data_IF_449620568138
#
_entry.id   IF_449620568138
#
_cell.length_a   1.000
_cell.length_b   1.000
_cell.length_c   1.000
_cell.angle_alpha   90.00
_cell.angle_beta   90.00
_cell.angle_gamma   90.00
#
_symmetry.space_group_name_H-M   'P 1'
#
loop_
_entity.id
_entity.type
_entity.pdbx_description
1 polymer ?
#
# COMPACT_ATOMS: atom_id res chain seq x y z
N UNK A 1 -40.30 -59.62 -1.44
CA UNK A 1 -40.76 -58.77 -2.22
C UNK A 1 -40.28 -57.46 -0.95
N UNK A 2 -39.72 -56.26 -1.83
CA UNK A 2 -39.09 -54.57 -1.80
C UNK A 2 -37.90 -54.75 -0.71
N UNK A 3 -37.37 -54.30 -1.45
CA UNK A 3 -36.26 -54.10 -0.83
C UNK A 3 -36.54 -52.32 -0.12
N UNK A 4 -35.58 -51.72 0.53
CA UNK A 4 -35.90 -50.68 1.02
C UNK A 4 -35.07 -49.54 0.23
N UNK A 5 -36.09 -48.58 -0.49
CA UNK A 5 -35.39 -47.85 -2.05
C UNK A 5 -33.83 -46.81 -0.96
N UNK A 6 -32.56 -46.76 -0.99
CA UNK A 6 -32.22 -45.90 -0.53
C UNK A 6 -32.32 -44.50 -0.84
N UNK A 7 -33.02 -43.12 -0.13
CA UNK A 7 -32.74 -42.20 -0.33
C UNK A 7 -31.57 -40.81 -0.48
N UNK A 8 -31.08 -41.14 -1.23
CA UNK A 8 -29.67 -39.88 -1.30
C UNK A 8 -30.07 -38.68 -1.65
N UNK A 9 -30.14 -38.06 -0.25
CA UNK A 9 -30.37 -36.64 -0.07
C UNK A 9 -29.24 -35.56 -0.45
N UNK A 10 -28.76 -35.37 -1.55
CA UNK A 10 -27.77 -34.57 -1.94
C UNK A 10 -27.98 -33.30 -1.61
N UNK A 11 -27.31 -32.66 -0.11
CA UNK A 11 -27.27 -31.23 -0.16
C UNK A 11 -25.89 -30.60 -1.00
N UNK A 12 -26.62 -29.52 -1.60
CA UNK A 12 -25.42 -29.08 -2.56
C UNK A 12 -25.18 -27.69 -1.63
N UNK A 13 -24.47 -28.07 -1.07
CA UNK A 13 -23.65 -26.96 0.20
C UNK A 13 -22.53 -25.93 -1.16
N UNK A 14 -23.78 -24.68 -1.32
CA UNK A 14 -22.39 -23.90 -2.17
C UNK A 14 -22.22 -23.10 -1.14
N UNK A 15 -20.87 -22.80 -0.76
CA UNK A 15 -19.72 -22.82 -0.40
C UNK A 15 -19.75 -21.35 -1.00
N UNK A 16 -20.55 -20.00 -1.01
CA UNK A 16 -19.82 -18.82 -0.98
C UNK A 16 -18.90 -18.09 -0.85
N UNK A 17 -18.26 -17.77 -1.94
CA UNK A 17 -16.42 -17.19 -1.95
C UNK A 17 -16.50 -16.05 -1.19
N UNK A 18 -16.43 -15.52 0.05
CA UNK A 18 -16.06 -14.39 0.68
C UNK A 18 -13.80 -14.50 0.26
N UNK A 19 -13.61 -14.68 -0.75
CA UNK A 19 -12.19 -14.31 -0.70
C UNK A 19 -11.84 -12.75 -0.60
N UNK A 20 -11.53 -12.26 0.14
CA UNK A 20 -11.00 -10.84 0.79
C UNK A 20 -9.70 -11.29 -0.08
N UNK A 21 -9.65 -9.95 -1.66
CA UNK A 21 -8.68 -10.21 -2.32
C UNK A 21 -7.44 -9.72 -1.80
N UNK A 22 -6.51 -10.38 -1.06
CA UNK A 22 -5.98 -10.09 -0.26
C UNK A 22 -4.42 -10.47 -1.74
N UNK A 23 -4.63 -9.43 -2.53
CA UNK A 23 -3.30 -10.31 -3.64
C UNK A 23 -2.16 -10.23 -3.10
N UNK A 24 -1.57 -11.01 -3.52
CA UNK A 24 0.09 -11.59 -3.24
C UNK A 24 0.95 -10.30 -3.46
N UNK A 25 2.17 -10.57 -2.92
CA UNK A 25 2.89 -9.32 -3.02
C UNK A 25 3.46 -9.65 -4.24
N UNK A 26 3.67 -8.44 -4.77
CA UNK A 26 4.30 -8.91 -6.40
C UNK A 26 5.46 -9.23 -6.40
N UNK A 27 6.10 -10.53 -7.24
CA UNK A 27 7.29 -11.08 -7.34
C UNK A 27 8.12 -10.17 -7.41
N UNK A 28 9.23 -10.21 -6.25
CA UNK A 28 10.45 -9.41 -5.85
C UNK A 28 11.29 -9.41 -7.13
N UNK A 29 11.93 -7.96 -7.45
CA UNK A 29 12.76 -7.81 -8.30
C UNK A 29 14.00 -9.25 -8.68
N UNK A 30 14.47 -9.66 -9.63
CA UNK A 30 15.62 -10.38 -9.81
C UNK A 30 16.84 -9.83 -9.38
N UNK A 31 16.96 -8.21 -9.07
CA UNK A 31 18.01 -7.54 -8.02
C UNK A 31 18.14 -7.82 -7.20
N UNK A 32 16.97 -8.07 -6.62
CA UNK A 32 17.31 -8.56 -4.64
C UNK A 32 16.56 -7.47 -4.04
N UNK A 33 16.34 -7.34 -2.41
CA UNK A 33 15.55 -6.03 -1.76
C UNK A 33 16.46 -4.92 -2.44
N UNK A 34 15.28 -4.32 -1.90
CA UNK A 34 15.40 -2.39 -2.49
C UNK A 34 16.23 -2.09 -2.01
N UNK A 35 17.32 -2.55 -0.52
CA UNK A 35 18.38 -1.90 -0.20
C UNK A 35 19.66 -2.07 -0.85
N UNK A 36 19.44 -3.19 -1.80
CA UNK A 36 20.43 -3.93 -2.20
C UNK A 36 20.58 -3.00 -4.18
N UNK A 37 19.52 -2.47 -4.50
CA UNK A 37 19.46 -2.22 -5.77
C UNK A 37 20.49 -0.82 -5.85
N UNK A 38 20.70 -0.87 -7.36
CA UNK A 38 21.52 0.28 -7.56
C UNK A 38 20.48 1.62 -8.17
N UNK A 39 20.71 3.08 -8.31
CA UNK A 39 20.11 3.80 -8.43
C UNK A 39 19.07 3.63 -9.41
N UNK A 40 19.48 3.08 -10.69
CA UNK A 40 18.74 3.11 -11.72
C UNK A 40 17.91 1.55 -11.47
N UNK A 41 18.38 0.23 -10.83
CA UNK A 41 17.45 -0.76 -10.89
C UNK A 41 16.12 -0.08 -9.34
N UNK A 42 16.26 1.05 -8.62
CA UNK A 42 15.04 1.75 -7.90
C UNK A 42 14.94 2.64 -8.85
N UNK A 43 14.83 2.70 -9.95
CA UNK A 43 13.97 3.57 -10.83
C UNK A 43 13.27 2.76 -11.65
N UNK A 44 13.91 1.65 -12.20
CA UNK A 44 13.13 0.65 -12.99
C UNK A 44 11.93 0.06 -12.17
N UNK A 45 12.27 -0.20 -10.91
CA UNK A 45 11.51 -0.76 -9.89
C UNK A 45 9.79 0.20 -9.83
N UNK A 46 10.68 1.62 -9.37
CA UNK A 46 9.02 2.70 -9.39
C UNK A 46 8.45 2.43 -10.07
N UNK A 47 9.04 2.64 -11.31
CA UNK A 47 8.40 2.70 -12.74
C UNK A 47 7.39 1.75 -12.99
N UNK A 48 8.26 0.45 -12.89
CA UNK A 48 7.49 -0.87 -13.68
C UNK A 48 6.94 -1.74 -12.30
N UNK A 49 6.79 -1.36 -10.93
CA UNK A 49 6.06 -2.16 -10.00
C UNK A 49 5.51 -1.39 -8.78
N UNK A 50 6.10 0.21 -8.95
CA UNK A 50 5.27 0.36 -7.45
C UNK A 50 4.37 1.60 -8.17
N UNK A 51 4.43 1.96 -9.41
CA UNK A 51 4.26 3.32 -10.17
C UNK A 51 2.58 2.71 -10.21
N UNK A 52 2.27 1.15 -10.70
CA UNK A 52 1.09 0.75 -10.97
C UNK A 52 -0.05 0.60 -9.99
N UNK A 53 0.97 0.40 -8.69
CA UNK A 53 0.40 -0.01 -7.72
C UNK A 53 -0.28 1.55 -7.06
N UNK A 54 0.82 2.52 -7.11
CA UNK A 54 0.37 3.74 -6.42
C UNK A 54 -1.05 4.51 -7.57
N UNK A 55 -0.68 4.27 -9.24
CA UNK A 55 -1.93 5.00 -9.54
C UNK A 55 -3.24 3.78 -9.29
N UNK A 56 -3.04 2.76 -9.43
CA UNK A 56 -4.25 1.93 -8.80
C UNK A 56 -5.31 2.58 -7.48
N UNK A 57 -4.32 2.77 -6.51
CA UNK A 57 -4.81 3.13 -5.23
C UNK A 57 -5.60 4.35 -5.44
N UNK A 58 -4.44 5.40 -5.86
CA UNK A 58 -4.94 7.20 -5.47
C UNK A 58 -5.97 6.91 -6.68
N UNK A 59 -6.09 6.83 -7.79
CA UNK A 59 -7.02 7.21 -8.63
C UNK A 59 -8.37 6.37 -8.18
N UNK A 60 -8.27 5.06 -7.57
CA UNK A 60 -9.65 4.65 -6.66
C UNK A 60 -10.19 5.13 -5.86
N UNK A 61 -9.30 5.86 -4.85
CA UNK A 61 -9.35 6.80 -4.00
C UNK A 61 -10.42 8.35 -4.35
N UNK A 62 -9.36 9.09 -5.20
CA UNK A 62 -10.09 9.70 -5.74
C UNK A 62 -9.25 10.01 -7.38
N UNK A 63 -9.99 9.82 -8.09
CA UNK A 63 -10.03 9.90 -9.59
C UNK A 63 -10.40 11.32 -9.95
N UNK A 64 -10.59 12.14 -9.71
CA UNK A 64 -10.55 13.76 -9.88
C UNK A 64 -9.50 14.56 -9.43
N UNK A 65 -9.44 14.20 -7.99
CA UNK A 65 -8.00 14.64 -7.16
C UNK A 65 -6.85 14.35 -8.31
N UNK A 66 -6.76 12.84 -8.40
CA UNK A 66 -5.44 11.94 -9.12
C UNK A 66 -5.40 11.34 -9.89
N UNK A 67 -6.02 12.32 -11.14
CA UNK A 67 -6.20 11.51 -12.47
C UNK A 67 -5.01 11.00 -13.36
N UNK A 68 -4.08 11.38 -12.59
CA UNK A 68 -2.45 10.41 -13.33
C UNK A 68 -1.73 9.88 -12.52
N UNK A 69 -1.46 10.58 -10.81
CA UNK A 69 -1.11 9.79 -10.17
C UNK A 69 0.16 8.95 -10.89
N UNK A 70 1.30 9.99 -10.84
CA UNK A 70 2.54 10.49 -11.40
C UNK A 70 3.67 10.24 -10.06
N UNK A 71 4.99 10.29 -10.91
CA UNK A 71 5.92 10.20 -9.68
C UNK A 71 6.44 11.85 -8.62
N UNK A 72 5.46 12.57 -9.43
CA UNK A 72 5.36 14.09 -8.52
C UNK A 72 4.65 14.13 -7.57
N UNK A 73 3.72 13.28 -7.22
CA UNK A 73 2.77 13.06 -5.83
C UNK A 73 3.71 12.85 -4.75
N UNK A 74 4.77 11.86 -5.22
CA UNK A 74 5.86 11.23 -4.13
C UNK A 74 7.06 12.51 -3.88
N UNK A 75 7.59 12.64 -4.92
CA UNK A 75 8.92 12.99 -5.08
C UNK A 75 9.03 14.80 -5.32
N UNK A 76 7.50 15.35 -5.60
CA UNK A 76 7.62 16.84 -6.19
C UNK A 76 8.09 16.96 -7.90
N UNK A 77 9.22 18.01 -7.88
CA UNK A 77 9.35 18.53 -8.89
C UNK A 77 10.87 18.30 -9.25
N UNK A 78 11.44 17.86 -8.42
CA UNK A 78 12.86 17.57 -7.98
C UNK A 78 12.99 16.58 -9.39
N UNK A 79 14.15 17.34 -10.01
CA UNK A 79 14.99 15.87 -10.48
C UNK A 79 15.87 14.83 -10.12
N UNK A 80 15.99 15.51 -9.20
CA UNK A 80 16.72 13.68 -8.07
C UNK A 80 15.94 12.79 -7.48
N UNK A 81 14.75 13.42 -7.71
CA UNK A 81 13.62 12.14 -6.77
C UNK A 81 14.34 12.27 -5.17
N UNK A 82 14.42 13.14 -5.41
CA UNK A 82 14.34 13.58 -2.97
C UNK A 82 13.32 12.59 -2.35
N UNK A 83 12.89 12.04 -1.26
CA UNK A 83 12.52 11.71 -0.35
C UNK A 83 13.00 12.22 1.38
N UNK A 84 12.50 12.73 2.56
CA UNK A 84 11.31 13.29 1.98
C UNK A 84 10.80 14.32 0.83
N UNK A 85 9.83 14.34 0.35
CA UNK A 85 9.26 15.94 -0.45
C UNK A 85 8.75 16.68 0.32
N UNK A 86 9.24 17.89 0.78
CA UNK A 86 9.41 19.26 1.44
C UNK A 86 8.03 19.58 0.96
N UNK A 87 6.84 19.49 0.08
CA UNK A 87 5.81 19.97 -0.77
C UNK A 87 5.17 19.03 -0.13
N UNK A 88 5.50 17.60 0.78
CA UNK A 88 3.95 16.91 1.68
C UNK A 88 4.39 17.47 2.82
N UNK A 89 4.47 18.54 3.64
CA UNK A 89 4.40 18.70 5.03
C UNK A 89 2.64 18.55 5.57
N UNK A 90 3.35 17.85 6.36
CA UNK A 90 2.31 17.13 7.69
C UNK A 90 2.25 17.12 8.87
N UNK A 91 1.25 18.14 9.20
CA UNK A 91 1.24 18.79 10.93
C UNK A 91 1.37 17.23 11.73
N UNK A 92 2.28 17.00 12.59
CA UNK A 92 2.53 16.26 13.68
C UNK A 92 1.22 15.70 14.59
N UNK A 93 0.56 17.13 14.65
CA UNK A 93 -1.03 16.27 15.32
C UNK A 93 -1.83 15.31 14.72
N UNK A 94 -1.57 15.60 13.47
CA UNK A 94 -2.46 14.68 12.47
C UNK A 94 -1.93 13.11 12.42
N UNK A 95 -0.66 12.84 12.75
CA UNK A 95 -0.10 11.62 12.86
C UNK A 95 -0.19 11.02 14.14
N UNK A 96 -0.83 11.75 15.49
CA UNK A 96 -0.08 10.81 16.74
C UNK A 96 -1.12 9.86 17.22
N UNK A 97 -2.04 9.86 16.26
CA UNK A 97 -2.91 8.49 16.76
C UNK A 97 -3.25 7.71 16.42
N UNK A 98 -2.31 6.65 15.33
CA UNK A 98 -2.60 5.39 14.55
C UNK A 98 -4.06 4.49 15.37
N UNK A 99 -3.83 4.44 17.02
CA UNK A 99 -5.00 4.06 17.30
C UNK A 99 -6.14 4.70 17.76
N UNK A 100 -6.59 6.06 17.25
CA UNK A 100 -7.93 6.79 16.99
C UNK A 100 -8.71 6.56 15.22
N UNK A 101 -9.75 6.75 15.41
CA UNK A 101 -10.41 7.08 14.00
C UNK A 101 -9.28 8.07 13.48
N UNK A 102 -9.11 7.90 12.08
CA UNK A 102 -8.10 8.99 11.35
C UNK A 102 -9.29 10.43 11.42
N UNK A 103 -9.49 11.64 11.59
CA UNK A 103 -9.92 12.70 11.62
C UNK A 103 -10.83 12.71 10.04
N UNK A 104 -9.86 12.58 9.12
CA UNK A 104 -10.84 12.27 7.73
C UNK A 104 -10.09 11.60 7.16
N UNK A 105 -10.94 11.13 5.77
CA UNK A 105 -10.87 9.97 4.60
C UNK A 105 -9.40 9.99 4.26
N UNK A 106 -9.14 11.29 3.74
CA UNK A 106 -7.21 11.32 2.97
C UNK A 106 -5.94 10.96 4.18
N UNK A 107 -6.34 11.06 5.27
CA UNK A 107 -5.50 10.15 6.65
C UNK A 107 -5.74 8.82 6.49
N UNK A 108 -7.17 8.32 6.64
CA UNK A 108 -7.56 6.89 6.56
C UNK A 108 -7.04 6.56 5.43
N UNK A 109 -6.83 6.78 3.99
CA UNK A 109 -6.18 6.61 3.25
C UNK A 109 -5.06 6.17 2.65
N UNK A 110 -4.45 7.38 3.70
CA UNK A 110 -2.64 6.89 3.73
C UNK A 110 -2.33 6.33 4.78
N UNK A 111 -2.79 6.24 6.33
CA UNK A 111 -2.56 5.21 7.36
C UNK A 111 -2.53 3.75 6.74
N UNK A 112 -4.18 3.68 6.01
CA UNK A 112 -4.66 2.10 6.09
C UNK A 112 -4.32 1.84 4.61
N UNK A 113 -4.29 2.55 3.36
CA UNK A 113 -3.41 1.89 2.26
C UNK A 113 -2.07 2.66 1.58
N UNK A 114 -1.45 3.25 1.47
CA UNK A 114 -0.81 3.65 0.93
C UNK A 114 0.55 3.21 1.58
N UNK A 115 0.22 3.68 3.24
CA UNK A 115 1.92 3.43 4.21
C UNK A 115 2.27 2.07 3.67
N UNK A 116 0.93 1.29 4.30
CA UNK A 116 1.41 -0.14 4.17
C UNK A 116 2.25 -1.00 2.67
N UNK A 117 1.20 -0.54 1.65
CA UNK A 117 1.17 -0.55 0.58
C UNK A 117 3.10 -0.12 0.13
N UNK A 118 3.06 1.03 0.84
CA UNK A 118 4.66 1.48 -0.05
C UNK A 118 5.49 0.20 1.09
N UNK A 119 5.46 0.07 2.23
CA UNK A 119 6.64 -0.62 3.66
C UNK A 119 6.53 -1.94 2.58
N UNK A 120 5.14 -2.65 1.92
CA UNK A 120 5.47 -3.58 1.58
C UNK A 120 6.16 -3.85 0.73
N UNK A 121 6.15 -3.47 -0.78
CA UNK A 121 6.68 -2.80 -2.13
C UNK A 121 8.17 -2.58 -1.49
N UNK A 122 8.47 -1.82 -1.03
CA UNK A 122 9.89 -1.57 -0.37
C UNK A 122 10.67 -2.49 0.52
N UNK A 123 10.17 -3.49 0.49
CA UNK A 123 10.64 -4.49 1.41
C UNK A 123 10.92 -4.01 3.05
N UNK A 124 10.15 -3.04 3.40
CA UNK A 124 10.44 -2.46 4.60
C UNK A 124 9.28 -3.10 5.88
N UNK A 125 9.80 -2.81 7.38
CA UNK A 125 8.71 -3.56 8.48
C UNK A 125 7.83 -2.16 8.65
N UNK A 126 6.48 -1.80 9.06
CA UNK A 126 6.15 -0.50 8.88
C UNK A 126 6.87 -0.48 10.63
N UNK A 127 6.54 1.11 10.94
CA UNK A 127 6.45 1.36 12.53
C UNK A 127 5.64 0.84 13.56
N UNK A 128 6.47 0.34 14.58
CA UNK A 128 5.41 -0.15 15.63
C UNK A 128 6.17 -0.64 16.57
N UNK A 129 5.56 -1.68 17.73
CA UNK A 129 6.69 -1.84 19.07
C UNK A 129 7.55 -2.74 18.41
N UNK A 130 7.52 -3.15 17.52
CA UNK A 130 8.79 -4.23 17.00
C UNK A 130 9.68 -3.55 15.99
N UNK A 131 9.48 -2.77 15.68
CA UNK A 131 9.81 -1.90 14.31
C UNK A 131 9.93 -0.64 14.76
N UNK A 132 10.42 0.05 16.13
CA UNK A 132 10.17 1.53 16.02
C UNK A 132 10.84 2.61 15.54
N UNK A 133 11.84 1.88 14.46
CA UNK A 133 12.07 2.84 13.00
C UNK A 133 11.76 2.47 11.71
N UNK A 134 11.07 1.76 11.96
CA UNK A 134 10.08 1.29 10.61
C UNK A 134 9.26 2.18 9.94
N UNK A 135 8.90 1.66 8.62
CA UNK A 135 8.41 2.37 7.47
C UNK A 135 6.90 3.59 7.83
N UNK A 136 7.09 5.06 7.96
CA UNK A 136 5.85 5.59 8.17
C UNK A 136 5.82 6.86 7.55
N UNK A 137 4.67 7.75 7.82
CA UNK A 137 4.95 8.99 6.96
C UNK A 137 5.79 9.64 6.53
N UNK A 138 6.84 9.89 7.39
CA UNK A 138 8.00 10.78 7.87
C UNK A 138 8.79 9.85 6.60
N UNK A 139 8.18 8.68 5.87
CA UNK A 139 9.49 8.23 4.87
C UNK A 139 8.85 9.10 3.44
N UNK A 140 7.78 10.08 3.30
CA UNK A 140 7.85 10.62 2.49
C UNK A 140 7.40 12.02 2.22
N UNK A 141 6.39 12.42 3.76
CA UNK A 141 6.28 13.77 4.67
C UNK A 141 7.09 14.38 5.60
N UNK A 142 7.31 15.68 5.23
CA UNK A 142 7.86 16.42 5.92
C UNK A 142 7.45 16.96 7.32
N UNK A 143 7.88 17.34 8.05
CA UNK A 143 6.93 18.34 9.34
C UNK A 143 7.61 19.75 9.24
N UNK A 144 6.52 20.51 9.80
CA UNK A 144 6.77 21.47 10.60
C UNK A 144 7.84 21.68 11.85
N UNK A 145 9.27 22.45 11.36
CA UNK A 145 9.54 22.63 12.38
C UNK A 145 9.67 23.82 13.49
#
# INVERSE_FOLDING_TARGET
>A
MRAPQVVTLYVALSLGACAGAHRAPPKQPEWGPWSAMTPQQKHDYMTEVVMPEVKRVFVAFDPHAYPKADCTLCHGKDEDSKMPNPDLLLEPEAVVQRDAPAPDETLAFMRDQVTPMMARLLGRALSGPTAPKGFDCWGCHTRDE
#
